data_IF_067480691515
#
_entry.id   IF_067480691515
#
_cell.length_a   1.000
_cell.length_b   1.000
_cell.length_c   1.000
_cell.angle_alpha   90.00
_cell.angle_beta   90.00
_cell.angle_gamma   90.00
#
_symmetry.space_group_name_H-M   'P 1'
#
loop_
_entity.id
_entity.type
_entity.pdbx_description
1 polymer ?
#
# COMPACT_ATOMS: atom_id res chain seq x y z
N UNK A 1 -3.98 -32.83 -15.27
CA UNK A 1 -4.41 -33.12 -13.83
C UNK A 1 -5.27 -31.96 -13.98
N UNK A 2 -6.32 -32.58 -13.31
CA UNK A 2 -7.32 -31.33 -12.60
C UNK A 2 -6.63 -31.32 -11.49
N UNK A 3 -6.80 -29.91 -11.19
CA UNK A 3 -6.12 -28.80 -10.18
C UNK A 3 -7.00 -28.55 -9.73
N UNK A 4 -7.72 -28.93 -8.53
CA UNK A 4 -8.59 -28.46 -7.44
C UNK A 4 -7.95 -27.89 -5.94
N UNK A 5 -8.30 -26.47 -6.43
CA UNK A 5 -7.68 -25.27 -5.23
C UNK A 5 -8.54 -25.49 -4.12
N UNK A 6 -8.20 -25.47 -3.13
CA UNK A 6 -8.65 -24.76 -1.68
C UNK A 6 -8.46 -23.52 -1.47
N UNK A 7 -9.33 -22.89 -1.43
CA UNK A 7 -9.08 -21.21 -0.91
C UNK A 7 -8.61 -20.97 0.52
N UNK A 8 -9.11 -21.65 1.34
CA UNK A 8 -9.10 -21.80 2.77
C UNK A 8 -7.33 -22.02 3.20
N UNK A 9 -6.29 -22.28 2.39
CA UNK A 9 -5.14 -22.83 2.06
C UNK A 9 -4.23 -21.72 1.36
N UNK A 10 -3.11 -21.31 1.77
CA UNK A 10 -2.09 -20.53 0.57
C UNK A 10 -1.87 -21.57 0.25
N UNK A 11 -1.66 -21.39 -1.51
CA UNK A 11 -0.33 -22.64 -2.29
C UNK A 11 0.96 -23.06 -2.10
N UNK A 12 1.50 -24.16 -2.10
CA UNK A 12 2.71 -24.11 -1.94
C UNK A 12 2.92 -23.54 -3.24
N UNK A 13 4.54 -23.29 -2.55
CA UNK A 13 5.62 -22.92 -4.27
C UNK A 13 5.83 -23.92 -5.08
N UNK A 14 5.72 -25.16 -5.29
CA UNK A 14 5.71 -26.13 -6.26
C UNK A 14 3.72 -25.98 -6.72
N UNK A 15 2.61 -25.78 -6.60
CA UNK A 15 1.30 -25.73 -6.98
C UNK A 15 1.59 -24.19 -7.49
N UNK A 16 1.90 -22.96 -7.16
CA UNK A 16 2.28 -21.94 -7.51
C UNK A 16 2.93 -22.03 -8.87
N UNK A 17 4.31 -22.46 -9.05
CA UNK A 17 4.81 -22.59 -9.94
C UNK A 17 4.00 -23.71 -10.78
N UNK A 18 3.25 -24.67 -10.28
CA UNK A 18 2.84 -25.20 -11.63
C UNK A 18 1.49 -24.55 -12.48
N UNK A 19 1.01 -23.94 -12.07
CA UNK A 19 -0.10 -22.72 -12.01
C UNK A 19 0.28 -22.12 -12.84
N UNK A 20 1.64 -21.21 -12.51
CA UNK A 20 2.28 -20.36 -13.87
C UNK A 20 2.50 -20.81 -15.01
N UNK A 21 3.65 -22.40 -14.79
CA UNK A 21 4.03 -22.49 -15.92
C UNK A 21 3.50 -23.66 -16.62
N UNK A 22 2.83 -24.37 -16.18
CA UNK A 22 2.03 -25.53 -16.95
C UNK A 22 0.46 -25.85 -17.35
N UNK A 23 -0.04 -24.69 -16.33
CA UNK A 23 -1.45 -24.44 -16.80
C UNK A 23 -1.69 -23.72 -18.20
N UNK A 24 -2.77 -24.17 -18.77
CA UNK A 24 -3.57 -23.45 -19.40
C UNK A 24 -3.91 -21.99 -19.18
N UNK A 25 -3.38 -20.93 -19.46
CA UNK A 25 -4.13 -19.56 -19.23
C UNK A 25 -5.28 -19.54 -19.29
N UNK A 26 -6.15 -20.41 -20.24
CA UNK A 26 -7.98 -20.04 -20.29
C UNK A 26 -8.38 -20.54 -18.78
N UNK A 27 -8.03 -22.05 -18.51
CA UNK A 27 -7.99 -23.05 -17.66
C UNK A 27 -7.72 -21.72 -16.07
N UNK A 28 -6.47 -21.61 -15.82
CA UNK A 28 -5.58 -20.56 -15.09
C UNK A 28 -7.05 -19.69 -14.35
N UNK A 29 -7.03 -18.63 -16.07
CA UNK A 29 -8.27 -17.22 -15.76
C UNK A 29 -9.70 -18.06 -15.05
N UNK A 30 -10.09 -18.98 -15.41
CA UNK A 30 -11.62 -19.91 -15.07
C UNK A 30 -11.56 -20.27 -13.89
N UNK A 31 -10.01 -21.00 -13.39
CA UNK A 31 -9.96 -21.13 -11.74
C UNK A 31 -10.07 -20.33 -10.79
N UNK A 32 -9.50 -19.22 -11.02
CA UNK A 32 -9.35 -17.81 -10.75
C UNK A 32 -10.64 -17.40 -10.34
N UNK A 33 -11.68 -17.35 -11.43
CA UNK A 33 -12.83 -16.80 -11.55
C UNK A 33 -13.69 -17.62 -10.79
N UNK A 34 -13.76 -18.88 -10.66
CA UNK A 34 -14.58 -19.39 -9.44
C UNK A 34 -14.19 -19.31 -8.24
N UNK A 35 -12.88 -19.66 -7.84
CA UNK A 35 -12.03 -19.02 -6.35
C UNK A 35 -12.72 -17.78 -5.82
N UNK A 36 -12.91 -16.72 -7.00
CA UNK A 36 -13.49 -15.03 -6.40
C UNK A 36 -14.86 -15.75 -5.86
N UNK A 37 -15.50 -16.32 -6.90
CA UNK A 37 -17.29 -16.61 -7.00
C UNK A 37 -17.44 -16.94 -5.74
N UNK A 38 -16.70 -18.19 -5.07
CA UNK A 38 -16.75 -18.87 -4.38
C UNK A 38 -16.84 -18.29 -3.07
N UNK A 39 -15.58 -17.20 -2.99
CA UNK A 39 -15.01 -16.63 -1.41
C UNK A 39 -16.35 -15.65 -1.17
N UNK A 40 -17.20 -15.32 -2.35
CA UNK A 40 -17.91 -14.26 -1.98
C UNK A 40 -18.21 -12.61 -2.83
N UNK A 41 -19.70 -12.15 -2.48
CA UNK A 41 -19.43 -10.48 -2.99
C UNK A 41 -18.81 -9.62 -2.86
N UNK A 42 -17.88 -10.39 -1.33
CA UNK A 42 -17.02 -9.33 -0.46
C UNK A 42 -15.76 -8.49 -1.44
N UNK A 43 -16.42 -7.29 -2.38
CA UNK A 43 -15.23 -6.50 -3.27
C UNK A 43 -14.98 -5.26 -1.85
N UNK A 44 -13.44 -5.39 -2.04
CA UNK A 44 -13.23 -4.49 -1.10
C UNK A 44 -12.53 -3.39 -1.49
N UNK A 45 -13.46 -2.02 -1.48
CA UNK A 45 -12.64 -1.27 -1.73
C UNK A 45 -11.72 -0.05 -1.42
N UNK A 46 -10.66 0.43 -2.01
CA UNK A 46 -9.81 1.75 -1.16
C UNK A 46 -9.63 2.53 -2.09
N UNK A 47 -9.51 3.51 -1.94
CA UNK A 47 -9.27 5.38 -2.19
C UNK A 47 -8.08 5.44 -1.43
N UNK A 48 -7.32 6.61 -2.24
CA UNK A 48 -6.61 7.15 -1.63
C UNK A 48 -6.75 9.10 -1.48
N UNK A 49 -6.06 9.79 -1.10
CA UNK A 49 -5.34 10.96 -1.45
C UNK A 49 -3.34 10.94 -1.29
N UNK A 50 -3.24 11.80 -2.04
CA UNK A 50 -2.03 12.22 -2.04
C UNK A 50 -2.26 13.49 -0.91
N UNK A 51 -1.00 13.29 0.10
CA UNK A 51 -1.42 14.03 1.07
C UNK A 51 -0.12 15.00 1.13
N UNK A 52 0.97 15.13 0.42
CA UNK A 52 2.01 15.24 0.04
C UNK A 52 2.94 15.12 -1.07
N UNK A 53 2.79 15.59 -2.01
CA UNK A 53 3.38 15.69 -3.34
C UNK A 53 4.76 15.91 -3.74
N UNK A 54 5.44 15.25 -4.59
CA UNK A 54 6.66 15.61 -5.58
C UNK A 54 7.73 16.03 -4.45
N UNK A 55 8.79 16.73 -4.99
CA UNK A 55 9.87 16.47 -4.78
C UNK A 55 10.59 15.59 -3.93
N UNK A 56 10.11 14.39 -4.00
CA UNK A 56 10.83 13.03 -3.41
C UNK A 56 12.56 13.25 -3.43
N UNK A 57 13.25 13.24 -2.28
CA UNK A 57 14.63 12.51 -2.75
C UNK A 57 15.44 11.20 -3.44
N UNK A 58 14.11 10.53 -3.45
CA UNK A 58 14.82 8.99 -3.88
C UNK A 58 14.08 9.10 -5.64
N UNK A 59 15.48 7.96 -5.52
CA UNK A 59 15.60 8.19 -7.25
C UNK A 59 14.91 7.13 -7.95
N UNK A 60 13.97 6.39 -7.50
CA UNK A 60 12.60 5.01 -7.74
C UNK A 60 12.40 5.05 -9.50
N UNK A 61 12.76 4.75 -10.25
CA UNK A 61 12.24 4.58 -11.92
C UNK A 61 11.03 4.68 -12.42
N UNK A 62 10.45 4.03 -11.21
CA UNK A 62 8.83 4.03 -11.15
C UNK A 62 8.11 4.94 -10.91
N UNK A 63 8.86 6.28 -9.64
CA UNK A 63 7.79 6.95 -9.14
C UNK A 63 7.69 8.34 -9.86
N UNK A 64 6.80 8.83 -10.28
CA UNK A 64 6.76 10.31 -10.93
C UNK A 64 7.00 11.28 -9.87
N UNK A 65 6.97 10.65 -8.53
CA UNK A 65 7.37 12.03 -7.33
C UNK A 65 8.68 12.04 -7.07
N UNK A 66 9.70 11.55 -7.66
CA UNK A 66 11.18 11.76 -7.43
C UNK A 66 11.39 12.80 -8.13
N UNK A 67 12.42 13.84 -7.58
CA UNK A 67 13.27 15.09 -8.01
C UNK A 67 14.04 14.72 -9.05
N UNK A 68 14.47 13.17 -9.10
CA UNK A 68 15.60 12.97 -9.96
C UNK A 68 14.90 12.72 -11.69
N UNK A 69 13.48 12.95 -12.08
CA UNK A 69 12.93 13.14 -13.31
C UNK A 69 12.21 14.13 -13.22
N UNK A 70 11.84 14.67 -14.60
CA UNK A 70 10.76 15.34 -15.14
C UNK A 70 9.55 14.88 -15.22
N UNK A 71 8.87 14.80 -14.53
CA UNK A 71 7.22 14.17 -14.51
C UNK A 71 6.34 15.46 -14.70
N UNK A 72 6.04 16.01 -14.28
CA UNK A 72 5.38 17.22 -14.36
C UNK A 72 4.28 16.92 -13.15
N UNK A 73 4.58 16.37 -11.89
CA UNK A 73 4.15 16.05 -10.79
C UNK A 73 4.03 16.98 -10.35
N UNK A 74 2.53 16.94 -9.35
CA UNK A 74 1.92 18.63 -8.89
C UNK A 74 3.14 18.36 -7.51
N UNK A 75 4.11 19.79 -6.63
CA UNK A 75 4.78 19.74 -5.53
C UNK A 75 3.93 20.58 -4.68
N UNK A 76 3.78 20.17 -3.62
CA UNK A 76 2.73 20.59 -2.22
C UNK A 76 3.18 19.94 -1.32
N UNK A 77 2.92 20.87 -0.24
CA UNK A 77 3.02 20.14 1.14
C UNK A 77 2.35 19.71 1.61
N UNK A 78 2.16 19.29 2.63
CA UNK A 78 1.13 18.17 3.38
C UNK A 78 -0.34 19.40 3.49
N UNK A 79 -1.50 18.44 3.12
CA UNK A 79 -2.46 19.04 2.72
C UNK A 79 -3.39 19.02 4.29
N UNK A 80 -4.34 20.24 4.54
CA UNK A 80 -5.11 20.31 5.41
C UNK A 80 -5.87 18.91 5.96
N UNK A 81 -6.43 19.42 7.36
CA UNK A 81 -6.98 18.47 7.76
C UNK A 81 -8.36 18.72 7.70
N UNK A 82 -8.76 19.59 6.95
CA UNK A 82 -10.26 20.02 6.20
C UNK A 82 -10.15 19.13 4.59
N UNK A 83 -9.33 18.91 4.25
CA UNK A 83 -9.32 18.59 2.83
C UNK A 83 -9.58 16.95 2.89
N UNK A 84 -8.75 16.60 4.10
CA UNK A 84 -8.45 15.17 4.08
C UNK A 84 -9.48 14.28 4.46
N UNK A 85 -10.53 14.97 5.64
CA UNK A 85 -11.52 15.11 6.76
C UNK A 85 -12.37 14.94 5.28
N UNK A 86 -12.60 15.74 4.17
CA UNK A 86 -13.75 15.98 3.53
C UNK A 86 -14.08 14.96 2.17
N UNK A 87 -12.62 14.60 1.74
CA UNK A 87 -12.77 13.17 0.43
C UNK A 87 -13.02 12.46 1.63
N UNK A 88 -12.53 11.98 2.66
CA UNK A 88 -12.39 10.75 3.33
C UNK A 88 -14.43 10.24 3.17
N UNK A 89 -14.86 11.32 4.20
CA UNK A 89 -16.41 11.59 4.10
C UNK A 89 -17.16 11.27 2.85
N UNK A 90 -16.64 11.96 1.48
CA UNK A 90 -16.95 11.55 0.31
C UNK A 90 -17.03 10.29 -0.01
N UNK A 91 -15.58 9.89 0.33
CA UNK A 91 -15.72 8.38 -0.43
C UNK A 91 -16.40 7.24 0.22
N UNK A 92 -16.80 7.63 1.89
CA UNK A 92 -16.89 6.48 2.22
C UNK A 92 -19.02 6.37 1.88
N UNK A 93 -19.27 7.68 1.84
CA UNK A 93 -20.82 8.05 1.06
C UNK A 93 -20.86 7.13 -0.56
N UNK A 94 -19.79 6.97 -1.06
CA UNK A 94 -19.66 6.28 -2.31
C UNK A 94 -19.69 4.49 -2.13
N UNK A 95 -19.34 4.42 -1.07
CA UNK A 95 -19.58 2.60 -0.48
C UNK A 95 -17.87 2.36 -0.23
N UNK A 96 -17.16 3.34 -0.60
CA UNK A 96 -15.45 2.71 -0.46
C UNK A 96 -15.57 2.52 1.32
N UNK A 97 -14.81 1.38 1.29
CA UNK A 97 -14.73 0.85 2.82
C UNK A 97 -13.35 0.99 3.36
N UNK A 98 -12.40 2.10 2.21
CA UNK A 98 -11.04 1.94 3.22
C UNK A 98 -9.96 2.94 1.97
N UNK A 99 -9.64 4.28 3.09
CA UNK A 99 -9.03 5.02 2.75
C UNK A 99 -7.69 5.55 3.21
N UNK A 100 -6.35 5.79 2.33
CA UNK A 100 -5.49 6.18 2.22
C UNK A 100 -4.47 7.31 2.02
N UNK A 101 -4.11 8.06 3.25
CA UNK A 101 -2.93 9.26 3.09
C UNK A 101 -1.98 8.57 2.51
N UNK A 102 -1.18 9.07 1.69
CA UNK A 102 -0.14 8.83 0.86
C UNK A 102 0.53 10.15 0.85
N UNK A 103 1.82 9.86 1.22
CA UNK A 103 2.84 10.72 1.35
C UNK A 103 4.16 10.46 0.07
N UNK A 104 4.33 11.48 -0.78
CA UNK A 104 5.75 11.82 -1.34
C UNK A 104 6.94 11.68 -0.67
N UNK A 105 7.91 11.46 -0.42
CA UNK A 105 9.09 11.04 0.31
C UNK A 105 9.91 9.81 0.76
N UNK A 106 10.88 9.82 0.96
CA UNK A 106 11.80 8.61 1.64
C UNK A 106 10.95 8.20 2.84
N UNK A 107 10.60 9.47 3.70
CA UNK A 107 9.14 8.92 4.95
C UNK A 107 9.14 10.67 5.19
N UNK A 108 7.90 10.50 6.07
CA UNK A 108 7.15 11.77 6.77
C UNK A 108 8.54 11.91 8.31
N UNK A 109 8.32 13.17 8.69
CA UNK A 109 9.67 13.34 9.97
C UNK A 109 8.17 12.94 10.98
N UNK A 110 8.66 13.42 12.20
CA UNK A 110 7.86 12.99 13.68
C UNK A 110 6.83 13.66 13.55
N UNK A 111 7.07 15.53 13.29
CA UNK A 111 6.79 16.44 13.40
C UNK A 111 5.18 16.12 12.32
N UNK A 112 5.44 15.61 11.20
CA UNK A 112 4.40 15.52 9.97
C UNK A 112 3.85 14.35 10.61
N UNK A 113 3.89 13.23 11.34
CA UNK A 113 3.64 11.90 11.83
C UNK A 113 2.37 12.24 12.66
N UNK A 114 2.91 12.90 13.73
CA UNK A 114 1.97 13.59 14.91
C UNK A 114 0.53 14.24 13.66
N UNK A 115 1.35 15.29 13.12
CA UNK A 115 0.14 16.05 12.28
C UNK A 115 -0.68 15.27 11.70
N UNK A 116 -0.48 13.82 10.57
CA UNK A 116 -0.97 13.29 10.00
C UNK A 116 -1.86 12.18 10.84
N UNK A 117 -1.47 11.67 12.23
CA UNK A 117 -2.13 11.18 13.42
C UNK A 117 -3.70 12.33 13.76
N UNK A 118 -3.44 13.19 14.01
CA UNK A 118 -4.34 14.16 14.01
C UNK A 118 -5.80 14.21 12.96
N UNK A 119 -5.25 14.17 11.85
CA UNK A 119 -5.85 14.18 10.82
C UNK A 119 -6.91 12.60 11.06
N UNK A 120 -6.35 12.04 10.89
CA UNK A 120 -7.12 10.41 11.39
C UNK A 120 -7.53 10.79 12.44
N UNK A 121 -7.51 10.93 13.50
CA UNK A 121 -8.67 11.18 14.42
C UNK A 121 -9.93 11.94 14.14
N UNK A 122 -9.82 13.02 13.20
CA UNK A 122 -10.50 13.74 12.65
C UNK A 122 -11.46 12.32 11.35
N UNK A 123 -10.75 12.27 10.39
CA UNK A 123 -11.53 11.44 10.10
C UNK A 123 -12.38 10.33 10.28
N UNK A 124 -11.94 9.91 11.69
CA UNK A 124 -12.38 8.52 12.98
C UNK A 124 -13.59 9.31 13.07
N UNK A 125 -13.65 10.77 13.75
CA UNK A 125 -14.33 11.00 14.29
C UNK A 125 -15.93 11.22 13.39
N UNK A 126 -15.56 12.11 12.45
CA UNK A 126 -16.26 12.13 11.47
C UNK A 126 -17.17 10.93 10.14
N UNK A 127 -16.65 10.01 10.33
CA UNK A 127 -16.61 8.83 9.34
C UNK A 127 -16.37 7.20 9.71
N UNK A 128 -16.86 6.01 9.56
CA UNK A 128 -16.75 4.74 9.77
C UNK A 128 -15.51 4.57 8.83
N UNK A 129 -15.07 4.81 8.31
CA UNK A 129 -14.60 4.30 6.94
C UNK A 129 -12.71 3.68 7.57
N UNK A 130 -12.01 2.58 7.31
CA UNK A 130 -11.22 2.43 7.65
C UNK A 130 -9.80 2.53 7.08
N UNK A 131 -9.18 3.21 8.13
CA UNK A 131 -7.63 3.87 7.57
C UNK A 131 -6.36 3.50 7.47
N UNK A 132 -5.98 3.70 6.11
CA UNK A 132 -4.55 3.05 5.78
C UNK A 132 -3.79 4.14 5.61
N UNK A 133 -2.25 3.78 5.77
CA UNK A 133 -0.96 4.52 5.81
C UNK A 133 -0.41 4.51 4.28
N UNK A 134 0.39 5.31 3.71
CA UNK A 134 1.80 5.14 2.61
C UNK A 134 2.53 6.23 2.99
N UNK A 135 3.25 6.25 3.72
CA UNK A 135 4.07 7.40 4.24
C UNK A 135 5.69 7.30 3.98
N UNK A 136 6.06 6.23 3.28
CA UNK A 136 7.30 5.81 3.08
C UNK A 136 7.99 4.79 3.98
N UNK A 137 9.73 4.97 4.54
CA UNK A 137 9.96 4.00 5.46
C UNK A 137 9.75 5.05 7.10
N UNK A 138 8.99 4.26 7.94
CA UNK A 138 8.87 4.41 9.33
C UNK A 138 9.50 3.43 10.14
N UNK A 139 9.44 3.78 11.22
CA UNK A 139 9.98 3.30 12.21
C UNK A 139 9.21 3.03 13.48
N UNK A 140 9.11 2.17 13.93
CA UNK A 140 8.62 1.87 15.10
C UNK A 140 7.35 2.60 15.91
N UNK A 141 8.24 3.76 16.58
CA UNK A 141 7.60 4.79 16.82
C UNK A 141 6.69 5.67 15.77
N UNK A 142 7.02 5.67 14.78
CA UNK A 142 5.98 6.94 14.13
C UNK A 142 4.94 5.58 13.71
N UNK A 143 5.08 4.42 13.93
CA UNK A 143 3.95 3.55 12.79
C UNK A 143 3.15 3.27 14.54
N UNK A 144 3.46 3.47 15.95
CA UNK A 144 2.92 3.34 17.07
C UNK A 144 2.01 4.71 16.93
N UNK A 145 2.67 5.82 16.80
CA UNK A 145 1.48 7.09 16.84
C UNK A 145 0.67 6.97 15.56
N UNK A 146 0.81 6.54 14.51
CA UNK A 146 -0.27 6.02 13.44
C UNK A 146 -1.59 4.82 13.71
N UNK A 147 -1.01 3.99 14.17
CA UNK A 147 -1.95 3.27 14.82
C UNK A 147 -3.03 3.47 15.98
N UNK A 148 -1.98 4.31 16.96
CA UNK A 148 -2.70 4.92 18.03
C UNK A 148 -3.78 6.10 17.88
N UNK A 149 -3.44 6.69 16.49
CA UNK A 149 -4.52 7.66 15.87
C UNK A 149 -5.91 6.54 15.02
N UNK A 150 -5.65 5.33 15.02
CA UNK A 150 -6.58 4.23 14.22
C UNK A 150 -6.41 3.89 13.08
N UNK A 151 -4.78 3.84 12.52
CA UNK A 151 -5.06 3.27 11.47
C UNK A 151 -4.49 1.75 11.42
N UNK A 152 -5.09 1.12 10.64
CA UNK A 152 -5.23 -0.43 10.74
C UNK A 152 -4.49 -0.88 10.00
N UNK A 153 -4.07 -0.09 8.90
CA UNK A 153 -3.21 -1.25 7.88
C UNK A 153 -2.03 -0.10 6.65
N UNK A 154 -0.77 -0.25 6.90
CA UNK A 154 0.55 -0.20 6.32
C UNK A 154 1.05 -0.65 5.10
N UNK A 155 0.60 0.39 4.08
CA UNK A 155 1.75 0.15 2.71
C UNK A 155 2.50 0.38 3.45
N UNK A 156 3.50 -0.94 2.15
CA UNK A 156 5.12 -0.69 2.07
C UNK A 156 5.36 -1.66 0.68
N UNK A 157 5.33 -1.09 -0.18
CA UNK A 157 5.52 -2.23 -1.66
C UNK A 157 6.67 -2.56 -1.80
N UNK A 158 6.83 -3.68 -1.90
CA UNK A 158 8.37 -4.24 -2.42
C UNK A 158 8.86 -3.95 -3.73
N UNK A 159 7.63 -3.65 -4.75
CA UNK A 159 7.92 -2.82 -6.36
C UNK A 159 8.47 -3.87 -7.08
N UNK A 160 9.45 -5.03 -6.59
CA UNK A 160 9.96 -5.74 -8.04
C UNK A 160 11.03 -6.68 -7.18
N UNK A 161 11.47 -7.69 -8.17
CA UNK A 161 12.41 -8.75 -7.10
C UNK A 161 13.85 -8.34 -6.41
N UNK A 162 13.80 -9.64 -5.71
CA UNK A 162 15.19 -8.55 -4.91
C UNK A 162 16.50 -8.43 -5.57
N UNK A 163 16.48 -8.87 -6.61
CA UNK A 163 18.31 -9.30 -7.96
C UNK A 163 18.02 -8.13 -8.41
N UNK A 164 16.40 -7.29 -8.59
CA UNK A 164 16.37 -6.05 -9.55
C UNK A 164 16.13 -4.83 -9.11
N UNK A 165 15.92 -5.12 -7.73
CA UNK A 165 15.62 -3.51 -6.99
C UNK A 165 16.69 -2.62 -6.58
N UNK A 166 17.72 -3.29 -6.96
CA UNK A 166 19.27 -2.18 -7.00
C UNK A 166 19.24 -1.64 -8.07
N UNK A 167 18.86 -2.00 -9.63
CA UNK A 167 18.93 -1.63 -10.93
C UNK A 167 17.88 -0.23 -10.95
N UNK A 168 16.66 -0.54 -10.39
CA UNK A 168 15.32 1.00 -10.12
C UNK A 168 15.57 1.81 -9.29
N UNK A 169 16.22 1.49 -7.78
CA UNK A 169 16.52 2.24 -6.59
C UNK A 169 17.77 2.63 -6.10
N UNK A 170 18.50 3.11 -5.53
CA UNK A 170 19.61 3.32 -5.52
C UNK A 170 20.06 3.90 -3.88
N UNK A 171 18.65 4.88 -3.46
CA UNK A 171 18.66 5.65 -2.58
C UNK A 171 17.98 4.74 -1.42
N UNK A 172 17.50 3.63 -1.39
CA UNK A 172 16.91 2.56 -0.27
C UNK A 172 16.83 1.43 -0.82
N UNK A 173 17.30 0.96 -0.11
CA UNK A 173 16.78 -1.23 -0.47
C UNK A 173 15.51 -1.85 0.30
N UNK A 174 15.40 -3.10 -0.46
CA UNK A 174 14.66 -3.58 -0.05
C UNK A 174 14.78 -4.07 1.06
N UNK A 175 15.80 -4.54 1.88
CA UNK A 175 15.74 -4.35 3.39
C UNK A 175 15.00 -3.21 4.42
N UNK A 176 15.34 -2.14 4.07
CA UNK A 176 14.28 -0.95 4.25
C UNK A 176 13.04 -0.80 4.39
N UNK A 177 12.38 -1.50 3.34
CA UNK A 177 10.85 -1.62 3.03
C UNK A 177 10.76 -2.81 4.02
N UNK A 178 11.24 -3.67 4.07
CA UNK A 178 11.23 -5.07 4.76
C UNK A 178 11.25 -4.85 6.25
N UNK A 179 12.35 -4.11 6.89
CA UNK A 179 12.35 -3.26 8.43
C UNK A 179 11.29 -2.18 8.89
N UNK A 180 10.60 -1.59 7.79
CA UNK A 180 9.35 -1.06 7.85
C UNK A 180 8.06 -2.08 8.11
N UNK A 181 8.01 -2.93 7.41
CA UNK A 181 7.00 -3.60 7.35
C UNK A 181 6.87 -4.69 8.79
N UNK A 182 8.49 -4.69 9.02
CA UNK A 182 8.49 -5.87 10.45
C UNK A 182 8.08 -5.03 11.43
N UNK A 183 8.22 -3.44 11.53
CA UNK A 183 7.99 -2.63 12.14
C UNK A 183 6.44 -2.62 12.45
N UNK A 184 5.82 -2.11 11.31
CA UNK A 184 4.29 -2.20 11.00
C UNK A 184 3.37 -3.42 11.98
N UNK A 185 3.61 -4.46 11.37
CA UNK A 185 3.30 -5.61 12.08
C UNK A 185 3.25 -5.83 13.36
N UNK A 186 4.55 -5.54 13.96
CA UNK A 186 5.04 -5.39 15.66
C UNK A 186 4.07 -4.26 16.25
N UNK A 187 3.48 -2.96 16.09
CA UNK A 187 2.54 -2.26 16.56
C UNK A 187 1.21 -2.79 16.33
N UNK A 188 0.99 -3.66 15.63
CA UNK A 188 -0.17 -4.60 15.38
C UNK A 188 -0.86 -3.98 14.44
N UNK A 189 -0.29 -3.19 12.99
CA UNK A 189 -1.09 -3.42 11.97
C UNK A 189 -1.08 -4.38 10.75
N UNK A 190 -2.13 -4.42 10.09
CA UNK A 190 -1.65 -4.72 8.93
C UNK A 190 -0.73 -4.63 7.92
N UNK A 191 -0.24 -5.07 6.95
CA UNK A 191 0.94 -5.14 6.30
C UNK A 191 0.50 -5.30 4.39
N UNK A 192 0.59 -4.51 4.06
CA UNK A 192 -0.10 -4.85 2.40
C UNK A 192 1.13 -4.35 1.78
N UNK A 193 1.48 -5.24 0.76
CA UNK A 193 2.50 -5.73 0.24
C UNK A 193 1.88 -5.86 -1.41
N UNK A 194 2.43 -4.54 -2.43
CA UNK A 194 2.61 -5.13 -3.23
C UNK A 194 3.71 -5.15 -4.01
N UNK A 195 3.56 -5.98 -5.25
CA UNK A 195 4.52 -6.30 -6.28
C UNK A 195 4.06 -6.03 -7.64
N UNK A 196 4.99 -5.07 -7.85
CA UNK A 196 4.92 -4.97 -9.29
C UNK A 196 5.54 -6.25 -10.34
N UNK A 197 5.37 -6.85 -11.38
CA UNK A 197 5.77 -7.36 -12.81
C UNK A 197 6.60 -6.76 -13.28
N UNK A 198 8.04 -6.46 -13.11
CA UNK A 198 8.40 -5.90 -14.16
C UNK A 198 8.92 -7.22 -15.75
N UNK A 199 8.15 -6.58 -16.82
CA UNK A 199 8.73 -7.66 -17.57
C UNK A 199 10.21 -7.11 -17.97
N UNK A 200 11.08 -8.72 -18.56
CA UNK A 200 12.44 -8.06 -18.46
C UNK A 200 12.48 -8.20 -20.30
#
# INVERSE_FOLDING_TARGET
MDFSYDPNRPLSREEALYLAFEVDREALYELAHRTTVALGPAFDTCSIINVKSGNCPEDCKWCAQSRHYTTGAGVYPLLSSYECTRQACYNRRQGIRRFSLVAGGRSVSLRETRQLAEIYQEIRSETDIDCCASLGLLDEERLQILYDAGVSTYHCNMETAPNLFSTLCTTHTQEDKIATIRAARKVGMRALLMQMGVEQ
#
